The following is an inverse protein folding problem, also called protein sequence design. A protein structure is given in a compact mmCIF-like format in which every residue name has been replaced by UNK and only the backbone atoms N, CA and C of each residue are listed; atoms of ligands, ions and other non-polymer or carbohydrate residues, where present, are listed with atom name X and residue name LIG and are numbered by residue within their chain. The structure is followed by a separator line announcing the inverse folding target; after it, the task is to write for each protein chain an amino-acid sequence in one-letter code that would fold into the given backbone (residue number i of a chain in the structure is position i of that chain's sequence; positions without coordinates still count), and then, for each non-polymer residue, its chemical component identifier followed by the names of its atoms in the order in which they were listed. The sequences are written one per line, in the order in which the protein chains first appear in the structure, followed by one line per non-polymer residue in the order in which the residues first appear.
data_IF_921343846767
#
_entry.id   IF_921343846767
#
_cell.length_a   1.000
_cell.length_b   1.000
_cell.length_c   1.000
_cell.angle_alpha   90.00
_cell.angle_beta   90.00
_cell.angle_gamma   90.00
#
_symmetry.space_group_name_H-M   'P 1'
#
loop_
_entity.id
_entity.type
_entity.pdbx_description
1 polymer ?
#
# COMPACT_ATOMS: atom_id res chain seq x y z
N UNK A 1 -3.53 7.35 -2.23
CA UNK A 1 -1.90 7.69 -1.40
C UNK A 1 -0.93 6.85 -2.24
N UNK A 2 -0.08 6.99 -2.06
CA UNK A 2 1.21 6.75 -3.04
C UNK A 2 1.30 4.26 -2.47
N UNK A 3 1.34 3.86 -3.47
CA UNK A 3 0.97 2.76 -3.23
C UNK A 3 2.06 1.82 -2.32
N UNK A 4 3.34 2.59 -2.16
CA UNK A 4 4.90 2.48 -1.20
C UNK A 4 4.01 2.24 0.17
N UNK A 5 3.27 3.59 0.50
CA UNK A 5 2.16 3.68 1.84
C UNK A 5 1.72 2.50 2.38
N UNK A 6 0.53 2.23 0.91
CA UNK A 6 -0.14 1.40 1.75
C UNK A 6 0.38 -0.06 1.98
N UNK A 7 1.54 -0.32 0.64
CA UNK A 7 2.18 -1.53 1.08
C UNK A 7 2.87 -1.54 2.53
N UNK A 8 3.47 -0.39 3.30
CA UNK A 8 3.96 -0.37 4.02
C UNK A 8 3.06 -0.57 5.81
N UNK A 9 2.15 0.28 5.52
CA UNK A 9 0.68 0.11 6.45
C UNK A 9 0.76 -1.53 6.52
N UNK A 10 0.68 -2.48 5.51
CA UNK A 10 0.22 -3.85 5.19
C UNK A 10 1.14 -4.22 6.06
N UNK A 11 2.54 -3.91 6.34
CA UNK A 11 3.19 -4.28 6.79
C UNK A 11 3.22 -4.28 8.22
N UNK A 12 3.26 -3.44 8.90
CA UNK A 12 2.49 -3.03 10.44
C UNK A 12 1.24 -4.04 10.36
N UNK A 13 0.37 -4.26 9.73
CA UNK A 13 -0.86 -4.84 10.17
C UNK A 13 -0.41 -6.39 10.04
N UNK A 14 0.56 -7.05 8.85
CA UNK A 14 0.53 -8.11 9.13
C UNK A 14 1.44 -8.59 10.05
N UNK A 15 2.62 -7.50 10.47
CA UNK A 15 2.90 -7.85 11.96
C UNK A 15 2.46 -8.21 12.43
N UNK A 16 1.24 -7.25 13.21
CA UNK A 16 0.52 -7.31 14.58
C UNK A 16 -0.53 -8.40 14.28
N UNK A 17 -1.45 -8.47 13.02
CA UNK A 17 -2.62 -9.62 13.10
C UNK A 17 -2.05 -10.75 13.02
N UNK A 18 -0.89 -11.40 13.02
CA UNK A 18 -1.04 -12.91 12.86
C UNK A 18 -1.26 -14.14 12.26
N UNK A 19 -2.32 -13.81 11.68
CA UNK A 19 -3.60 -14.31 10.91
C UNK A 19 -3.37 -13.93 9.68
N UNK A 20 -2.94 -14.93 8.63
CA UNK A 20 -2.96 -13.98 6.89
C UNK A 20 -4.54 -13.48 6.36
N UNK A 21 -5.43 -14.30 6.46
CA UNK A 21 -6.32 -13.83 6.36
C UNK A 21 -6.99 -12.23 6.80
N UNK A 22 -6.75 -12.34 8.75
CA UNK A 22 -7.31 -11.03 9.09
C UNK A 22 -6.35 -10.21 8.24
N UNK A 23 -5.01 -10.63 8.36
CA UNK A 23 -4.11 -9.13 7.66
C UNK A 23 -4.41 -8.67 6.50
N UNK A 24 -4.92 -9.95 5.47
CA UNK A 24 -5.32 -8.85 4.54
C UNK A 24 -6.28 -8.40 4.35
N UNK A 25 -7.75 -8.58 5.21
CA UNK A 25 -8.36 -8.09 5.38
C UNK A 25 -8.11 -6.70 5.83
N UNK A 26 -7.53 -6.71 6.98
CA UNK A 26 -7.39 -5.33 8.00
C UNK A 26 -6.18 -4.52 6.66
N UNK A 27 -5.44 -5.26 5.82
CA UNK A 27 -4.87 -4.23 4.68
C UNK A 27 -5.93 -3.86 3.79
N UNK A 28 -6.83 -4.56 3.12
CA UNK A 28 -7.63 -4.03 2.65
C UNK A 28 -8.41 -2.67 3.41
N UNK A 29 -8.95 -3.00 4.54
CA UNK A 29 -9.50 -1.70 4.97
C UNK A 29 -8.46 -0.52 5.53
N UNK A 30 -7.18 -0.42 5.76
CA UNK A 30 -6.13 0.39 5.93
C UNK A 30 -6.16 1.38 4.35
N UNK A 31 -6.15 0.47 3.75
CA UNK A 31 -5.92 0.93 1.99
C UNK A 31 -6.94 2.45 1.67
N UNK A 32 -8.16 1.57 2.49
CA UNK A 32 -9.35 3.02 2.14
C UNK A 32 -9.13 3.97 3.11
N UNK A 33 -8.85 3.87 4.12
CA UNK A 33 -8.92 4.96 5.49
C UNK A 33 -7.55 5.31 4.79
N UNK A 34 -6.44 4.78 4.59
CA UNK A 34 -5.32 5.98 4.75
C UNK A 34 -5.53 6.72 2.91
N UNK A 35 -6.57 6.42 1.97
CA UNK A 35 -6.89 7.20 1.11
C UNK A 35 -8.07 8.21 1.25
N UNK A 36 -8.54 8.16 2.60
CA UNK A 36 -9.54 9.12 2.74
C UNK A 36 -8.81 10.34 3.95
N UNK A 37 -7.96 10.05 3.79
CA UNK A 37 -7.00 11.27 4.40
C UNK A 37 -6.32 11.77 3.29
N UNK A 38 -6.00 13.64 3.04
CA UNK A 38 -5.80 14.09 2.09
C UNK A 38 -4.56 13.96 1.88
N UNK A 39 -4.01 13.12 0.29
CA UNK A 39 -2.56 12.67 0.34
C UNK A 39 -2.71 13.61 -1.14
N UNK A 40 -0.96 13.21 -1.58
CA UNK A 40 -0.55 14.02 -2.84
C UNK A 40 -1.26 12.22 -3.92
N UNK A 41 -1.92 12.78 -5.16
CA UNK A 41 -2.24 12.24 -6.16
C UNK A 41 -3.05 12.68 -7.36
N UNK A 42 -2.71 14.23 -7.28
CA UNK A 42 -2.73 15.10 -8.41
C UNK A 42 -1.61 15.29 -9.60
N UNK A 43 -1.58 15.39 -10.06
CA UNK A 43 -0.55 15.66 -11.36
C UNK A 43 -0.68 16.76 -12.19
N UNK A 44 -0.14 17.66 -12.79
CA UNK A 44 -0.11 18.48 -13.84
C UNK A 44 -0.47 17.99 -15.38
N UNK A 45 0.03 16.94 -15.68
CA UNK A 45 -0.02 16.59 -16.89
C UNK A 45 -0.19 14.51 -17.00
N UNK A 46 -0.11 13.90 -17.31
CA UNK A 46 0.18 12.60 -17.67
C UNK A 46 1.20 12.33 -17.39
N UNK A 47 2.35 12.81 -18.36
CA UNK A 47 3.45 12.22 -18.26
C UNK A 47 4.27 12.07 -17.13
N UNK A 48 3.95 13.17 -15.90
CA UNK A 48 4.37 13.12 -14.58
C UNK A 48 3.42 12.09 -13.63
N UNK A 49 2.22 11.70 -13.80
CA UNK A 49 1.58 11.15 -13.50
C UNK A 49 1.90 9.59 -13.59
N UNK A 50 2.51 9.27 -14.64
CA UNK A 50 2.90 7.56 -15.25
C UNK A 50 4.15 7.71 -14.84
N UNK A 51 5.32 8.55 -14.55
CA UNK A 51 6.12 8.47 -13.85
C UNK A 51 6.29 8.11 -12.62
N UNK A 52 5.70 9.06 -11.89
CA UNK A 52 5.43 8.50 -10.16
C UNK A 52 5.09 7.22 -10.17
N UNK A 53 3.77 6.96 -10.59
CA UNK A 53 3.43 5.74 -10.54
C UNK A 53 3.48 4.69 -10.62
N UNK A 54 4.86 4.51 -11.93
CA UNK A 54 5.91 3.39 -12.42
C UNK A 54 6.95 3.62 -11.32
N UNK A 55 7.22 4.19 -10.48
CA UNK A 55 8.17 4.78 -10.22
C UNK A 55 7.77 3.96 -8.55
N UNK A 56 6.69 4.44 -7.93
CA UNK A 56 6.15 4.16 -6.91
C UNK A 56 5.61 2.56 -6.86
N UNK A 57 5.16 2.25 -8.17
CA UNK A 57 4.80 0.83 -8.13
C UNK A 57 6.12 -0.34 -7.98
N UNK A 58 7.14 0.00 -8.82
CA UNK A 58 8.31 -0.54 -8.59
C UNK A 58 9.28 -0.32 -7.25
N UNK A 59 9.14 0.66 -6.45
CA UNK A 59 9.51 0.88 -4.85
C UNK A 59 8.31 0.05 -4.27
N UNK A 60 6.94 0.15 -4.23
CA UNK A 60 6.26 -0.58 -3.47
C UNK A 60 6.57 -2.28 -3.53
N UNK A 61 6.89 -2.55 -4.60
CA UNK A 61 6.85 -4.26 -5.59
C UNK A 61 8.41 -4.34 -4.32
N UNK A 62 9.57 -3.56 -4.94
CA UNK A 62 10.74 -3.74 -3.94
C UNK A 62 10.32 -3.65 -2.25
N UNK A 63 9.70 -2.74 -1.80
CA UNK A 63 9.63 -3.13 -0.21
C UNK A 63 8.61 -4.46 0.20
N UNK A 64 7.78 -4.64 -0.23
CA UNK A 64 7.02 -6.21 -0.58
C UNK A 64 8.29 -7.65 -0.57
N UNK A 65 9.17 -7.31 -1.41
CA UNK A 65 10.07 -8.36 -1.56
C UNK A 65 11.47 -8.51 -0.26
N UNK A 66 11.79 -6.64 0.72
CA UNK A 66 12.69 -6.76 1.32
C UNK A 66 11.82 -7.15 2.58
N UNK A 67 10.88 -6.67 3.00
CA UNK A 67 10.05 -6.64 4.01
C UNK A 67 9.40 -8.13 4.28
N UNK A 68 8.86 -9.13 3.78
CA UNK A 68 9.13 -10.18 3.51
C UNK A 68 10.86 -11.10 3.97
N UNK A 69 11.30 -10.66 3.15
CA UNK A 69 12.86 -11.09 3.82
C UNK A 69 13.33 -11.05 4.87
N UNK A 70 12.78 -9.81 5.47
CA UNK A 70 13.30 -9.53 6.83
C UNK A 70 11.92 -10.09 8.11
N UNK A 71 11.27 -10.35 7.45
CA UNK A 71 9.84 -10.92 8.79
C UNK A 71 10.82 -12.36 8.74
N UNK A 72 10.54 -12.94 10.34
CA UNK A 72 10.60 -13.73 11.02
C UNK A 72 9.32 -14.84 9.91
N UNK A 73 10.28 -16.02 10.00
CA UNK A 73 9.46 -17.05 9.21
C UNK A 73 8.01 -17.49 9.56
N UNK A 74 7.76 -17.55 10.91
CA UNK A 74 6.99 -17.77 11.06
C UNK A 74 5.45 -16.39 10.86
N UNK A 75 5.68 -15.35 10.62
CA UNK A 75 4.86 -14.04 10.52
C UNK A 75 5.37 -13.49 8.56
N UNK A 76 5.92 -14.59 8.13
CA UNK A 76 6.31 -14.25 6.29
C UNK A 76 4.91 -13.76 5.99
N UNK A 77 4.15 -15.16 5.56
CA UNK A 77 2.93 -15.18 4.87
C UNK A 77 1.69 -14.03 5.52
N UNK A 78 1.79 -13.66 6.97
CA UNK A 78 0.91 -12.46 7.60
C UNK A 78 0.91 -11.66 7.06
N UNK A 79 2.59 -10.85 7.30
CA UNK A 79 2.80 -9.98 6.54
C UNK A 79 2.68 -9.41 5.34
N UNK A 80 3.27 -10.47 4.11
CA UNK A 80 2.93 -10.47 2.94
C UNK A 80 1.22 -10.52 2.41
N UNK A 81 0.29 -11.23 3.01
CA UNK A 81 -1.14 -11.20 2.96
C UNK A 81 -1.11 -9.55 3.53
N UNK A 82 -0.81 -8.85 4.88
CA UNK A 82 -1.42 -7.63 5.19
C UNK A 82 -0.66 -6.55 3.62
N UNK A 83 0.59 -6.74 3.44
CA UNK A 83 1.00 -5.56 2.63
C UNK A 83 -0.15 -6.13 1.09
N UNK A 84 -0.57 -7.53 0.37
CA UNK A 84 -0.99 -7.48 -0.59
C UNK A 84 -2.30 -6.85 -0.73
N UNK A 85 -3.10 -7.06 0.73
CA UNK A 85 -4.58 -6.64 0.70
C UNK A 85 -4.81 -4.97 0.91
N UNK A 86 -3.52 -4.29 1.30
CA UNK A 86 -2.98 -3.16 1.34
C UNK A 86 -2.55 -2.31 0.07
N UNK A 87 -1.95 -3.20 -0.96
CA UNK A 87 -1.85 -2.72 -2.47
C UNK A 87 -3.09 -3.27 -3.30
N UNK A 88 -3.78 -4.26 -2.88
CA UNK A 88 -5.27 -4.59 -3.91
C UNK A 88 -6.59 -3.19 -4.35
N UNK A 89 -6.61 -2.60 -3.98
CA UNK A 89 -7.38 -2.00 -4.35
C UNK A 89 -7.05 -0.86 -5.73
N UNK A 90 -5.43 -0.46 -5.18
CA UNK A 90 -4.80 0.28 -6.69
C UNK A 90 -4.83 -0.65 -7.59
N UNK A 91 -4.93 -1.97 -7.76
CA UNK A 91 -4.39 -2.21 -9.00
C UNK A 91 -5.77 -2.18 -10.44
N UNK A 92 -6.75 -1.34 -10.06
CA UNK A 92 -7.72 -0.88 -11.19
C UNK A 92 -6.96 0.27 -11.60
N UNK A 93 -5.69 0.87 -11.59
CA UNK A 93 -4.69 2.11 -12.20
C UNK A 93 -3.88 1.37 -12.96
N UNK A 94 -2.93 -0.41 -12.74
CA UNK A 94 -2.43 -0.61 -13.76
C UNK A 94 -3.27 -1.71 -14.54
N UNK A 95 -3.93 -2.12 -14.10
CA UNK A 95 -4.67 -2.92 -14.76
C UNK A 95 -5.58 -2.05 -15.91
N UNK A 96 -6.42 -0.57 -16.30
CA UNK A 96 -6.71 0.31 -16.38
C UNK A 96 -5.44 0.86 -17.52
N UNK A 97 -4.61 0.95 -16.98
CA UNK A 97 -3.26 1.36 -17.94
C UNK A 97 -2.81 0.28 -19.11
N UNK A 98 -2.61 -0.98 -19.06
CA UNK A 98 -2.27 -2.05 -19.31
C UNK A 98 -3.46 -2.86 -20.18
N UNK A 99 -4.26 -2.72 -19.63
CA UNK A 99 -5.57 -3.82 -20.65
C UNK A 99 -6.53 -3.12 -20.59
N UNK A 100 -7.03 -1.95 -20.60
CA UNK A 100 -8.04 -0.79 -20.75
C UNK A 100 -9.04 -1.07 -20.02
N UNK A 101 -9.11 -1.83 -18.53
CA UNK A 101 -10.80 -2.21 -18.15
C UNK A 101 -9.55 -2.36 -16.35
N UNK A 102 -10.81 -2.20 -15.60
CA UNK A 102 -10.33 -2.28 -13.91
C UNK A 102 -10.86 -3.89 -13.48
N UNK A 103 -9.88 -4.57 -12.80
CA UNK A 103 -10.43 -5.71 -12.43
C UNK A 103 -11.82 -5.66 -11.50
N UNK A 104 -12.34 -4.63 -11.21
CA UNK A 104 -12.95 -4.50 -9.80
C UNK A 104 -14.30 -4.39 -10.28
N UNK A 105 -15.42 -4.58 -9.91
CA UNK A 105 -16.87 -4.01 -10.38
C UNK A 105 -16.66 -2.55 -9.95
N UNK A 106 -17.50 -2.23 -10.90
CA UNK A 106 -17.92 -0.76 -10.91
C UNK A 106 -18.45 0.01 -10.03
N UNK A 107 -18.96 -0.68 -9.16
CA UNK A 107 -19.28 0.18 -8.03
C UNK A 107 -18.34 0.07 -6.89
N UNK A 108 -17.59 -0.81 -7.02
CA UNK A 108 -15.99 -0.31 -6.07
C UNK A 108 -14.95 0.61 -6.54
N UNK A 109 -15.06 0.59 -7.87
CA UNK A 109 -14.15 1.24 -8.44
C UNK A 109 -14.66 3.05 -7.73
N UNK A 110 -15.61 3.12 -8.17
CA UNK A 110 -16.92 3.67 -7.67
C UNK A 110 -16.82 4.71 -6.11
N UNK A 111 -16.55 3.81 -5.44
CA UNK A 111 -16.80 3.80 -4.24
C UNK A 111 -14.98 4.24 -3.73
N UNK A 112 -14.24 3.32 -4.22
CA UNK A 112 -12.71 3.86 -4.17
C UNK A 112 -12.45 5.58 -4.63
N UNK A 113 -12.97 6.19 -5.85
CA UNK A 113 -12.33 6.92 -6.34
C UNK A 113 -13.11 8.17 -5.65
N UNK A 114 -14.48 8.12 -5.24
CA UNK A 114 -15.30 8.91 -3.91
C UNK A 114 -14.20 9.30 -2.80
N UNK A 115 -13.75 8.46 -1.90
CA UNK A 115 -13.10 8.13 -0.99
C UNK A 115 -11.96 9.28 -1.10
N UNK A 116 -10.97 8.96 -2.13
CA UNK A 116 -9.69 10.03 -2.61
C UNK A 116 -10.31 11.29 -2.32
N UNK A 117 -9.11 11.52 -1.52
CA UNK A 117 -9.15 12.95 -1.30
C UNK A 117 -7.50 13.61 -1.83
N UNK A 118 -7.49 14.10 -2.84
CA UNK A 118 -6.39 14.20 -3.87
C UNK A 118 -5.51 15.48 -3.78
N UNK A 119 -4.45 15.83 -3.40
CA UNK A 119 -4.13 17.11 -3.37
C UNK A 119 -2.47 17.66 -4.51
N UNK A 120 -2.36 18.72 -5.09
CA UNK A 120 -1.41 18.85 -5.75
C UNK A 120 0.39 18.94 -4.83
N UNK A 121 0.26 19.24 -3.42
CA UNK A 121 1.61 19.28 -2.90
C UNK A 121 1.61 18.76 -1.33
N UNK A 122 1.45 17.78 -1.65
CA UNK A 122 1.81 17.04 -0.02
C UNK A 122 2.22 15.60 -0.78
N UNK A 123 3.70 15.95 -1.29
CA UNK A 123 4.53 15.27 -1.83
C UNK A 123 5.47 14.60 -0.19
N UNK A 124 5.56 15.58 0.69
CA UNK A 124 6.18 16.16 1.85
C UNK A 124 5.88 14.96 2.76
N UNK A 125 4.44 14.71 2.89
CA UNK A 125 3.66 14.02 3.78
C UNK A 125 3.34 12.49 3.14
N UNK A 126 3.89 12.42 1.91
CA UNK A 126 4.07 10.95 1.42
C UNK A 126 5.44 10.35 1.79
N UNK A 127 6.18 10.87 1.90
CA UNK A 127 7.75 11.40 2.64
C UNK A 127 7.19 10.49 3.89
N UNK A 128 6.76 11.81 4.70
CA UNK A 128 6.53 11.88 6.20
C UNK A 128 5.86 10.30 6.58
N UNK A 129 4.84 9.87 5.58
CA UNK A 129 4.03 8.66 6.37
C UNK A 129 5.00 7.08 5.56
N UNK A 130 5.78 7.27 4.18
CA UNK A 130 6.84 6.15 4.66
C UNK A 130 7.74 6.25 5.56
N UNK A 131 8.48 7.01 5.71
CA UNK A 131 9.44 7.33 7.31
C UNK A 131 8.91 6.62 8.42
N UNK A 132 7.51 7.29 8.72
CA UNK A 132 6.90 6.14 10.02
C UNK A 132 6.18 5.10 9.70
N UNK A 133 5.86 4.46 8.95
CA UNK A 133 5.01 3.18 8.05
C UNK A 133 6.28 2.25 8.66
N UNK A 134 7.56 2.67 7.79
CA UNK A 134 8.83 1.53 7.07
C UNK A 134 9.55 1.57 8.89
N UNK A 135 9.32 2.30 9.88
CA UNK A 135 10.24 2.37 10.85
C UNK A 135 9.56 1.64 11.60
N UNK A 136 8.28 1.97 12.10
CA UNK A 136 7.11 1.13 12.91
C UNK A 136 7.23 -0.26 12.41
N UNK A 137 6.76 -0.64 11.06
CA UNK A 137 6.87 -2.22 10.28
C UNK A 137 8.41 -2.81 10.55
N UNK A 138 9.65 -2.49 10.52
CA UNK A 138 11.11 -2.67 10.82
C UNK A 138 10.98 -2.48 12.00
N UNK A 139 10.51 -1.85 13.42
CA UNK A 139 10.24 -2.20 14.89
C UNK A 139 10.11 -3.65 14.84
N UNK A 140 8.24 -3.45 14.59
CA UNK A 140 7.65 -4.49 14.89
C UNK A 140 8.37 -5.94 14.71
N UNK A 141 9.00 -6.07 12.75
CA UNK A 141 9.48 -7.28 12.93
C UNK A 141 10.40 -7.73 13.48
N UNK A 142 11.59 -6.88 13.85
CA UNK A 142 12.56 -7.21 14.80
C UNK A 142 12.25 -7.27 16.29
N UNK A 143 11.38 -6.66 16.41
CA UNK A 143 11.22 -7.11 17.85
C UNK A 143 10.50 -8.83 18.29
N UNK A 144 9.83 -9.52 17.16
CA UNK A 144 9.62 -10.47 17.09
C UNK A 144 10.90 -11.53 17.26
N UNK A 145 10.87 -12.18 18.59
CA UNK A 145 12.00 -13.33 18.39
C UNK A 145 11.56 -14.27 17.43
N UNK A 146 12.36 -15.13 17.05
CA UNK A 146 12.06 -16.68 16.04
C UNK A 146 12.15 -17.63 17.29
N UNK A 147 10.75 -17.79 16.49
CA UNK A 147 10.38 -19.49 17.40
C UNK A 147 11.28 -20.32 16.47
#
# INVERSE_FOLDING_TARGET
MLVTNHVLSGVVIGAAARRPVAAFALGVASHFALDAVPHWGKFPDRRGYLRVAVTDGLVGLAAMGTMTALAPRGSRVSVLAGMAGAALPDLDKPCQLFFGRSPFPLAVDDFHRRIQHEALRRAHFEAAAAVILGSVGVALLRGRRPD
#
